data_IF_532412666884
#
_entry.id   IF_532412666884
#
_cell.length_a   1.000
_cell.length_b   1.000
_cell.length_c   1.000
_cell.angle_alpha   90.00
_cell.angle_beta   90.00
_cell.angle_gamma   90.00
#
_symmetry.space_group_name_H-M   'P 1'
#
loop_
_entity.id
_entity.type
_entity.pdbx_description
1 polymer ?
#
# COMPACT_ATOMS: atom_id res chain seq x y z
N UNK A 1 13.74 27.67 -2.44
CA UNK A 1 13.99 28.17 -0.96
C UNK A 1 14.96 26.66 -1.07
N UNK A 2 14.76 25.37 -1.05
CA UNK A 2 15.74 24.71 -0.43
C UNK A 2 16.84 23.66 -1.46
N UNK A 3 17.23 24.54 -2.71
CA UNK A 3 17.93 23.89 -3.83
C UNK A 3 17.40 22.53 -4.14
N UNK A 4 15.81 21.55 -3.87
CA UNK A 4 15.86 20.62 -3.56
C UNK A 4 15.22 20.32 -5.64
N UNK A 5 15.57 19.42 -5.74
CA UNK A 5 14.45 18.84 -7.05
C UNK A 5 12.82 18.00 -6.37
N UNK A 6 11.90 18.55 -7.34
CA UNK A 6 10.54 18.23 -7.25
C UNK A 6 9.89 16.65 -6.50
N UNK A 7 10.96 16.25 -7.00
CA UNK A 7 10.30 14.72 -7.31
C UNK A 7 10.97 13.83 -6.09
N UNK A 8 11.45 14.81 -5.36
CA UNK A 8 12.53 14.67 -3.78
C UNK A 8 11.96 14.87 -2.62
N UNK A 9 10.49 15.83 -3.36
CA UNK A 9 9.77 16.39 -1.66
C UNK A 9 8.18 15.62 -1.52
N UNK A 10 7.98 15.49 -0.18
CA UNK A 10 6.85 14.68 -0.10
C UNK A 10 6.09 15.74 1.16
N UNK A 11 5.12 15.97 0.56
CA UNK A 11 3.86 17.13 1.47
C UNK A 11 2.81 16.70 1.66
N UNK A 12 2.56 16.71 3.08
CA UNK A 12 1.45 15.84 3.45
C UNK A 12 0.51 16.31 4.98
N UNK A 13 -1.12 15.83 5.43
CA UNK A 13 -1.58 16.56 6.14
C UNK A 13 -2.02 18.08 6.78
N UNK A 14 -2.37 18.45 4.88
CA UNK A 14 -2.34 19.61 4.91
C UNK A 14 -4.32 20.20 5.69
N UNK A 15 -4.08 20.90 6.63
CA UNK A 15 -5.36 21.49 7.43
C UNK A 15 -5.09 22.68 7.20
N UNK A 16 -6.32 23.45 6.32
CA UNK A 16 -6.84 24.75 6.84
C UNK A 16 -7.29 25.10 7.59
N UNK A 17 -7.11 26.50 8.34
CA UNK A 17 -8.12 27.25 9.49
C UNK A 17 -8.73 27.51 8.94
N UNK A 18 -9.86 27.70 10.18
CA UNK A 18 -11.32 28.17 9.91
C UNK A 18 -11.03 29.48 9.33
N UNK A 19 -12.19 30.25 8.38
CA UNK A 19 -11.62 31.73 8.22
C UNK A 19 -10.51 31.72 6.92
N UNK A 20 -9.95 31.25 6.62
CA UNK A 20 -8.67 30.64 5.65
C UNK A 20 -7.55 31.11 6.00
N UNK A 21 -6.57 31.75 5.36
CA UNK A 21 -5.56 32.67 5.29
C UNK A 21 -4.32 31.51 5.69
N UNK A 22 -4.48 30.73 7.09
CA UNK A 22 -3.81 29.79 7.33
C UNK A 22 -4.04 28.32 6.68
N UNK A 23 -2.55 27.87 6.41
CA UNK A 23 -2.82 26.04 5.97
C UNK A 23 -1.42 25.61 6.76
N UNK A 24 -1.53 24.34 7.50
CA UNK A 24 -0.90 24.08 8.45
C UNK A 24 -0.39 22.32 7.81
N UNK A 25 0.99 21.86 7.47
CA UNK A 25 0.88 20.59 6.80
C UNK A 25 2.38 20.16 7.57
N UNK A 26 2.81 19.28 7.03
CA UNK A 26 4.29 18.72 6.82
C UNK A 26 4.73 18.16 5.69
N UNK A 27 6.07 18.48 5.78
CA UNK A 27 7.01 18.34 4.59
C UNK A 27 8.33 17.21 5.08
N UNK A 28 8.38 16.30 3.95
CA UNK A 28 9.42 15.18 3.96
C UNK A 28 10.38 15.83 2.87
N UNK A 29 11.59 15.76 2.57
CA UNK A 29 12.67 16.54 1.42
C UNK A 29 13.61 15.31 2.20
N UNK A 30 13.81 14.37 0.94
CA UNK A 30 15.30 13.38 0.32
C UNK A 30 15.99 14.03 0.17
N UNK A 31 17.19 13.17 -0.12
CA UNK A 31 18.64 13.19 -0.51
C UNK A 31 18.13 13.06 -2.00
N UNK A 32 17.73 11.70 -2.14
CA UNK A 32 17.12 11.10 -3.56
C UNK A 32 15.60 11.16 -3.97
N UNK A 33 15.39 10.95 -5.36
CA UNK A 33 14.53 10.65 -5.59
C UNK A 33 14.13 9.01 -5.72
N UNK A 34 15.12 8.36 -5.43
CA UNK A 34 15.48 6.66 -4.93
C UNK A 34 14.78 6.54 -3.66
N UNK A 35 15.74 7.07 -2.82
CA UNK A 35 15.57 7.34 -1.55
C UNK A 35 13.99 7.50 -1.06
N UNK A 36 13.19 8.35 -1.76
CA UNK A 36 12.28 8.62 -1.22
C UNK A 36 11.33 7.19 -1.75
N UNK A 37 11.39 6.55 -2.95
CA UNK A 37 10.64 5.42 -3.22
C UNK A 37 10.55 4.30 -2.37
N UNK A 38 11.79 4.23 -1.94
CA UNK A 38 12.01 3.42 -0.91
C UNK A 38 11.64 3.24 0.31
N UNK A 39 12.08 4.64 0.61
CA UNK A 39 11.16 4.96 2.55
C UNK A 39 9.68 5.73 2.71
N UNK A 40 9.14 5.92 1.43
CA UNK A 40 8.01 6.69 1.42
C UNK A 40 6.89 5.36 2.17
N UNK A 41 5.69 5.42 2.90
CA UNK A 41 4.56 4.89 2.30
C UNK A 41 4.28 4.45 0.94
N UNK A 42 3.79 3.61 0.29
CA UNK A 42 3.11 2.99 -0.60
C UNK A 42 2.31 4.12 -1.26
N UNK A 43 1.06 4.18 0.23
CA UNK A 43 -0.26 4.83 -0.87
C UNK A 43 0.10 6.43 -0.52
N UNK A 44 1.37 7.13 0.05
CA UNK A 44 1.47 8.24 -0.40
C UNK A 44 2.20 8.38 -2.03
N UNK A 45 3.20 7.66 -2.56
CA UNK A 45 3.60 7.28 -3.65
C UNK A 45 2.33 6.98 -4.76
N UNK A 46 1.73 6.50 -4.32
CA UNK A 46 0.52 6.44 -5.32
C UNK A 46 -0.04 7.74 -5.44
N UNK A 47 -0.55 8.23 -4.48
CA UNK A 47 -1.38 9.97 -4.42
C UNK A 47 -0.18 10.52 -5.70
N UNK A 48 1.02 10.42 -5.87
CA UNK A 48 1.88 11.53 -6.69
C UNK A 48 2.24 10.46 -8.37
N UNK A 49 1.21 9.51 -7.89
CA UNK A 49 1.55 8.75 -9.34
C UNK A 49 2.52 7.98 -9.33
N UNK A 50 4.07 8.03 -8.57
CA UNK A 50 5.15 7.23 -9.12
C UNK A 50 5.37 5.62 -8.08
N UNK A 51 4.00 4.78 -7.89
CA UNK A 51 3.82 3.65 -7.75
C UNK A 51 1.90 3.28 -8.46
N UNK A 52 1.96 2.14 -8.71
CA UNK A 52 0.56 1.63 -9.38
C UNK A 52 -0.02 1.40 -7.95
N UNK A 53 -1.50 1.13 -7.54
CA UNK A 53 -2.41 0.61 -6.70
C UNK A 53 -1.86 -0.69 -6.84
N UNK A 54 -1.56 -1.71 -5.64
CA UNK A 54 -1.56 -2.96 -5.86
C UNK A 54 -2.78 -3.58 -5.77
N UNK A 55 -2.74 -4.32 -6.71
CA UNK A 55 -4.03 -5.11 -6.90
C UNK A 55 -4.54 -6.08 -5.93
N UNK A 56 -5.17 -5.97 -4.62
CA UNK A 56 -5.13 -7.17 -3.63
C UNK A 56 -6.60 -7.50 -3.84
N UNK A 57 -6.58 -9.12 -3.75
CA UNK A 57 -7.85 -9.55 -3.37
C UNK A 57 -8.62 -8.71 -2.13
N UNK A 58 -9.95 -8.90 -1.93
CA UNK A 58 -10.53 -8.06 -0.80
C UNK A 58 -10.59 -8.91 0.82
N UNK A 59 -10.18 -7.99 1.47
CA UNK A 59 -9.61 -8.50 3.03
C UNK A 59 -10.46 -9.78 3.38
N UNK A 60 -12.06 -9.65 2.61
CA UNK A 60 -12.80 -11.23 2.94
C UNK A 60 -12.33 -11.97 1.99
N UNK A 61 -12.18 -12.09 1.28
CA UNK A 61 -11.88 -13.02 0.08
C UNK A 61 -10.34 -13.77 0.51
N UNK A 62 -9.61 -13.04 1.12
CA UNK A 62 -8.20 -13.51 1.77
C UNK A 62 -8.22 -14.66 2.72
N UNK A 63 -9.37 -13.59 3.59
CA UNK A 63 -9.80 -14.38 5.10
C UNK A 63 -10.56 -15.84 4.87
N UNK A 64 -11.81 -16.22 3.62
CA UNK A 64 -12.32 -17.05 3.49
C UNK A 64 -11.12 -17.95 2.65
N UNK A 65 -10.07 -17.61 1.81
CA UNK A 65 -9.18 -18.34 1.33
C UNK A 65 -8.26 -18.85 2.20
N UNK A 66 -7.68 -18.24 3.64
CA UNK A 66 -7.15 -18.62 4.43
C UNK A 66 -7.62 -19.77 5.33
N UNK A 67 -9.37 -19.44 5.79
CA UNK A 67 -9.75 -20.24 6.74
C UNK A 67 -10.09 -21.84 5.20
N UNK A 68 -10.24 -21.45 4.41
CA UNK A 68 -10.39 -23.01 3.69
C UNK A 68 -8.48 -23.61 3.35
N UNK A 69 -7.51 -22.93 3.53
CA UNK A 69 -6.74 -23.67 3.70
C UNK A 69 -6.35 -24.21 4.61
N UNK A 70 -6.82 -23.95 5.62
CA UNK A 70 -6.59 -24.14 7.22
C UNK A 70 -7.51 -25.78 7.19
N UNK A 71 -8.05 -25.83 6.69
CA UNK A 71 -8.67 -27.50 7.00
C UNK A 71 -8.09 -28.72 5.98
N UNK A 72 -7.32 -28.03 5.24
CA UNK A 72 -6.45 -28.99 4.63
C UNK A 72 -4.64 -29.08 5.02
N UNK A 73 -4.30 -30.65 5.01
CA UNK A 73 -3.04 -30.64 5.05
C UNK A 73 -1.97 -31.27 4.26
N UNK A 74 -0.35 -30.92 4.70
CA UNK A 74 0.47 -31.16 3.64
C UNK A 74 -0.20 -30.55 2.23
N UNK A 75 0.38 -31.38 1.20
CA UNK A 75 0.35 -31.19 0.06
C UNK A 75 -1.21 -30.57 -0.83
N UNK A 76 -2.45 -31.18 -0.16
CA UNK A 76 -3.85 -30.86 -0.47
C UNK A 76 -3.84 -28.83 -0.01
N UNK A 77 -3.13 -28.04 0.43
CA UNK A 77 -3.39 -26.79 0.49
C UNK A 77 -2.67 -26.48 -0.30
N UNK A 78 -1.93 -26.85 -1.70
CA UNK A 78 -1.36 -26.05 -2.95
C UNK A 78 -2.01 -27.29 -3.64
N UNK A 79 -2.79 -28.30 -3.96
CA UNK A 79 -3.19 -29.09 -4.94
C UNK A 79 -4.58 -28.81 -4.99
N UNK A 80 -5.42 -28.24 -3.82
CA UNK A 80 -6.88 -28.47 -3.26
C UNK A 80 -7.07 -29.66 -2.73
N UNK A 81 -9.29 -29.97 -1.99
CA UNK A 81 -9.42 -30.80 -1.92
C UNK A 81 -9.24 -31.58 -2.71
N UNK A 82 -9.00 -33.02 -2.53
CA UNK A 82 -8.85 -34.21 -3.84
C UNK A 82 -10.46 -34.51 -3.91
N UNK A 83 -10.72 -34.84 -5.43
CA UNK A 83 -12.63 -34.82 -5.50
C UNK A 83 -12.41 -36.44 -4.89
N UNK A 84 -13.68 -36.36 -3.84
CA UNK A 84 -14.12 -38.00 -3.31
C UNK A 84 -13.88 -38.98 -4.59
N UNK A 85 -12.96 -40.04 -4.62
CA UNK A 85 -13.44 -40.31 -5.88
C UNK A 85 -14.79 -41.94 -4.85
N UNK A 86 -15.88 -41.72 -5.99
CA UNK A 86 -16.58 -42.23 -5.70
C UNK A 86 -16.69 -43.94 -5.85
N UNK A 87 -16.98 -44.75 -5.36
CA UNK A 87 -16.35 -46.01 -5.01
C UNK A 87 -17.77 -47.37 -5.54
#
# INVERSE_FOLDING_TARGET
>A
MYKAQKDQISVFGLRTQFGGGKTTGFALVYDSPEAMKKFEPQYRLVRVGLATKPERASRQQRKQRKNRQKTLRGTAKVKGAKAKKEK
#
